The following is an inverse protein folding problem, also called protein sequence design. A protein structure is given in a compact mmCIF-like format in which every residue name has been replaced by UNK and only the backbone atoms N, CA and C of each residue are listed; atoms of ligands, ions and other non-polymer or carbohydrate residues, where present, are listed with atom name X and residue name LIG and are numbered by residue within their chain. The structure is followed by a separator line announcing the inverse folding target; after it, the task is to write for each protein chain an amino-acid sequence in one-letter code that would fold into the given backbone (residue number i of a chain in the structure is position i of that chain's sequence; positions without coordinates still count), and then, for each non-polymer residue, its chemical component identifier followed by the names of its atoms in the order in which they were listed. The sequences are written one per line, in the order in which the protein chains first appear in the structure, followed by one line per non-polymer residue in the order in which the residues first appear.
data_IF_594009011063
#
_entry.id   IF_594009011063
#
_cell.length_a   1.000
_cell.length_b   1.000
_cell.length_c   1.000
_cell.angle_alpha   90.00
_cell.angle_beta   90.00
_cell.angle_gamma   90.00
#
_symmetry.space_group_name_H-M   'P 1'
#
loop_
_entity.id
_entity.type
_entity.pdbx_description
1 polymer ?
#
# COMPACT_ATOMS: atom_id res chain seq x y z
N UNK A 1 7.98 8.80 -39.59
CA UNK A 1 9.33 8.04 -38.75
C UNK A 1 8.61 7.07 -37.54
N UNK A 2 8.36 6.47 -36.57
CA UNK A 2 7.97 5.84 -35.43
C UNK A 2 8.54 6.73 -34.24
N UNK A 3 7.60 7.52 -33.43
CA UNK A 3 7.74 7.73 -32.24
C UNK A 3 7.93 7.07 -30.90
N UNK A 4 8.86 7.81 -30.19
CA UNK A 4 9.46 7.32 -28.98
C UNK A 4 8.32 7.25 -27.63
N UNK A 5 8.34 6.52 -26.29
CA UNK A 5 7.65 6.70 -25.32
C UNK A 5 8.55 6.17 -24.04
N UNK A 6 8.67 6.82 -23.24
CA UNK A 6 9.46 6.38 -22.11
C UNK A 6 8.74 5.38 -21.36
N UNK A 7 9.33 4.59 -20.65
CA UNK A 7 8.70 3.41 -19.82
C UNK A 7 7.31 3.56 -18.40
N UNK A 8 6.44 3.19 -19.15
CA UNK A 8 5.77 3.77 -18.14
C UNK A 8 5.55 2.80 -16.37
N UNK A 9 6.13 1.61 -16.62
CA UNK A 9 6.15 1.10 -15.42
C UNK A 9 7.59 0.86 -14.46
N UNK A 10 7.34 0.67 -13.20
CA UNK A 10 8.54 0.83 -12.70
C UNK A 10 9.90 -0.55 -13.10
N UNK A 11 9.00 -1.58 -13.53
CA UNK A 11 10.40 -2.79 -13.82
C UNK A 11 10.62 -2.56 -15.67
N UNK A 12 9.75 -1.48 -16.20
CA UNK A 12 10.25 -1.46 -17.53
C UNK A 12 10.96 0.09 -17.30
N UNK A 13 11.38 0.61 -16.43
CA UNK A 13 11.86 1.62 -15.79
C UNK A 13 13.66 0.83 -16.27
N UNK A 14 13.49 0.31 -15.08
CA UNK A 14 14.80 -0.45 -14.44
C UNK A 14 15.45 -1.02 -15.61
N UNK A 15 14.43 -1.97 -16.37
CA UNK A 15 14.96 -2.45 -17.82
C UNK A 15 15.71 -1.92 -18.41
N UNK A 16 15.18 -0.87 -18.69
CA UNK A 16 15.42 0.27 -19.57
C UNK A 16 17.04 1.06 -19.30
N UNK A 17 17.23 0.64 -18.10
CA UNK A 17 18.60 1.53 -17.85
C UNK A 17 19.23 0.19 -17.60
N UNK A 18 18.88 -1.27 -17.32
CA UNK A 18 19.89 -1.89 -17.63
C UNK A 18 20.35 -2.36 -18.58
N UNK A 19 19.82 -2.56 -19.87
CA UNK A 19 19.94 -2.75 -21.19
C UNK A 19 20.76 -1.53 -21.50
N UNK A 20 20.86 -0.25 -21.27
CA UNK A 20 21.69 0.80 -21.79
C UNK A 20 22.50 0.51 -21.04
N UNK A 21 22.78 0.33 -19.67
CA UNK A 21 24.15 0.44 -18.91
C UNK A 21 24.69 -1.13 -19.62
N UNK A 22 24.14 -2.47 -19.87
CA UNK A 22 25.03 -3.24 -20.29
C UNK A 22 25.60 -3.12 -21.48
N UNK A 23 24.41 -2.60 -22.60
CA UNK A 23 24.97 -2.37 -23.98
C UNK A 23 26.32 -1.23 -24.05
N UNK A 24 26.60 -0.30 -23.12
CA UNK A 24 27.24 0.82 -23.16
C UNK A 24 28.69 -0.05 -22.39
N UNK A 25 28.82 -1.37 -21.52
CA UNK A 25 29.57 -1.35 -21.06
C UNK A 25 30.36 -2.75 -22.10
N UNK A 26 29.71 -3.39 -22.44
CA UNK A 26 29.92 -4.11 -23.89
C UNK A 26 30.64 -3.68 -25.16
N UNK A 27 30.28 -2.32 -25.50
CA UNK A 27 30.75 -1.11 -27.04
C UNK A 27 31.90 -0.67 -25.94
N UNK A 28 33.01 -0.82 -26.81
CA UNK A 28 34.53 -0.48 -27.30
C UNK A 28 34.65 1.33 -26.94
N UNK A 29 35.20 1.88 -26.15
CA UNK A 29 35.12 3.65 -25.90
C UNK A 29 34.85 4.29 -26.82
N UNK A 30 35.49 4.08 -28.00
CA UNK A 30 35.33 4.87 -29.29
C UNK A 30 33.85 4.70 -29.65
N UNK A 31 33.45 3.34 -29.62
CA UNK A 31 31.94 3.18 -30.54
C UNK A 31 30.98 3.78 -29.60
N UNK A 32 30.92 4.30 -28.20
CA UNK A 32 30.41 4.39 -27.02
C UNK A 32 29.21 5.26 -27.67
N UNK A 33 27.95 5.67 -27.59
CA UNK A 33 26.86 6.48 -27.84
C UNK A 33 26.41 7.24 -27.16
N UNK A 34 27.24 7.01 -25.72
CA UNK A 34 26.58 7.84 -24.79
C UNK A 34 27.77 8.34 -23.91
N UNK A 35 27.65 9.12 -23.02
CA UNK A 35 28.58 9.77 -22.67
C UNK A 35 28.92 9.17 -21.04
N UNK A 36 30.11 9.32 -20.24
CA UNK A 36 30.79 8.18 -19.42
C UNK A 36 29.76 9.17 -18.35
N UNK A 37 29.90 9.94 -18.09
CA UNK A 37 29.17 11.10 -17.14
C UNK A 37 27.76 10.27 -17.01
N UNK A 38 26.78 10.23 -17.67
CA UNK A 38 25.50 9.68 -18.34
C UNK A 38 25.70 8.30 -17.49
N UNK A 39 26.56 7.75 -18.18
CA UNK A 39 27.36 6.00 -17.59
C UNK A 39 27.08 6.07 -16.48
N UNK A 40 27.75 6.76 -15.83
CA UNK A 40 27.57 6.76 -14.29
C UNK A 40 26.26 6.95 -13.71
N UNK A 41 25.66 8.10 -14.12
CA UNK A 41 24.78 8.24 -13.44
C UNK A 41 23.66 7.59 -13.62
N UNK A 42 23.21 6.89 -14.90
CA UNK A 42 22.64 5.26 -15.23
C UNK A 42 22.89 4.12 -14.14
N UNK A 43 23.99 3.93 -14.36
CA UNK A 43 24.52 2.93 -12.95
C UNK A 43 23.96 3.18 -11.64
N UNK A 44 24.45 4.43 -11.26
CA UNK A 44 23.80 5.01 -9.83
C UNK A 44 22.38 4.86 -9.82
N UNK A 45 21.64 5.46 -10.97
CA UNK A 45 20.20 5.36 -10.58
C UNK A 45 19.55 4.40 -10.88
N UNK A 46 19.98 3.28 -11.54
CA UNK A 46 19.23 2.28 -12.03
C UNK A 46 19.68 1.32 -10.29
N UNK A 47 20.66 1.11 -9.82
CA UNK A 47 20.67 0.46 -8.28
C UNK A 47 19.77 0.98 -7.43
N UNK A 48 20.04 2.39 -7.18
CA UNK A 48 19.11 3.04 -6.22
C UNK A 48 17.79 2.63 -6.61
N UNK A 49 17.20 3.07 -7.65
CA UNK A 49 15.78 2.72 -7.87
C UNK A 49 15.29 1.02 -8.29
N UNK A 50 16.02 0.21 -8.04
CA UNK A 50 15.77 -0.92 -8.11
C UNK A 50 15.36 -1.57 -6.43
N UNK A 51 16.78 -0.81 -5.59
CA UNK A 51 16.71 -1.32 -4.51
C UNK A 51 15.35 -0.69 -3.81
N UNK A 52 14.80 0.30 -4.07
CA UNK A 52 13.79 1.14 -4.15
C UNK A 52 12.49 0.61 -4.02
N UNK A 53 12.63 0.07 -5.42
CA UNK A 53 11.58 -0.71 -5.80
C UNK A 53 11.29 -1.89 -4.83
N UNK A 54 12.44 -3.19 -4.71
CA UNK A 54 12.31 -3.94 -3.75
C UNK A 54 11.66 -3.92 -2.55
N UNK A 55 12.06 -2.76 -2.02
CA UNK A 55 12.10 -2.67 -0.78
C UNK A 55 10.16 -2.06 -0.62
N UNK A 56 9.97 -1.39 -1.37
CA UNK A 56 8.70 -1.44 -1.86
C UNK A 56 7.62 -2.43 -1.54
N UNK A 57 8.58 -3.27 -2.54
CA UNK A 57 7.52 -4.70 -2.73
C UNK A 57 7.57 -5.55 -1.53
N UNK A 58 9.02 -5.39 -0.78
CA UNK A 58 8.79 -6.65 0.60
C UNK A 58 7.62 -5.62 1.49
N UNK A 59 7.72 -4.30 2.02
CA UNK A 59 7.08 -3.83 2.55
C UNK A 59 5.29 -3.90 2.51
N UNK A 60 4.94 -4.00 1.01
CA UNK A 60 3.73 -4.04 0.91
C UNK A 60 3.56 -5.91 0.79
N UNK A 61 3.89 -6.53 0.78
CA UNK A 61 3.93 -8.24 0.92
C UNK A 61 4.01 -8.46 2.46
N UNK A 62 4.65 -7.76 3.21
CA UNK A 62 4.37 -7.74 5.15
C UNK A 62 3.02 -7.35 5.15
N UNK A 63 2.93 -6.06 4.89
CA UNK A 63 1.59 -5.33 5.26
C UNK A 63 0.17 -6.02 4.72
N UNK A 64 0.40 -7.35 3.47
CA UNK A 64 -0.81 -8.00 2.75
C UNK A 64 -0.94 -9.26 3.82
N UNK A 65 0.25 -9.70 3.99
CA UNK A 65 0.72 -11.24 5.28
C UNK A 65 0.06 -10.84 6.54
N UNK A 66 0.36 -9.49 7.19
CA UNK A 66 -0.17 -8.97 8.36
C UNK A 66 -1.81 -8.72 8.43
N UNK A 67 -2.21 -8.65 7.36
CA UNK A 67 -3.71 -7.82 7.29
C UNK A 67 -4.79 -9.10 7.47
N UNK A 68 -3.96 -10.36 6.51
CA UNK A 68 -4.91 -11.83 6.28
C UNK A 68 -5.12 -12.34 8.07
N UNK A 69 -4.19 -11.69 9.07
CA UNK A 69 -4.39 -12.23 10.36
C UNK A 69 -4.82 -11.34 11.34
N UNK A 70 -4.81 -9.53 10.65
CA UNK A 70 -5.92 -8.78 11.50
C UNK A 70 -7.48 -8.98 11.02
N UNK A 71 -7.63 -9.51 10.05
CA UNK A 71 -9.22 -10.01 9.41
C UNK A 71 -9.79 -10.65 10.51
N UNK A 72 -8.99 -11.59 11.14
CA UNK A 72 -9.80 -12.59 12.12
C UNK A 72 -9.87 -12.07 13.53
N UNK A 73 -9.13 -11.02 13.70
CA UNK A 73 -9.09 -10.53 15.15
C UNK A 73 -10.42 -9.34 14.76
N UNK A 74 -10.59 -8.84 13.56
CA UNK A 74 -11.69 -7.66 13.77
C UNK A 74 -13.05 -8.36 13.15
N UNK A 75 -13.05 -9.83 13.01
CA UNK A 75 -14.05 -10.35 12.96
C UNK A 75 -14.67 -11.15 14.48
N UNK A 76 -13.08 -11.40 14.97
CA UNK A 76 -13.85 -12.41 16.22
C UNK A 76 -14.32 -10.64 17.01
N UNK A 77 -13.62 -9.54 17.81
CA UNK A 77 -14.03 -8.22 18.23
C UNK A 77 -15.43 -7.75 17.72
N UNK A 78 -15.52 -7.83 17.04
CA UNK A 78 -17.12 -7.16 15.98
C UNK A 78 -18.09 -8.65 16.65
N UNK A 79 -17.84 -9.88 16.82
CA UNK A 79 -18.85 -10.46 16.57
C UNK A 79 -19.18 -10.59 18.35
N UNK A 80 -18.13 -10.78 19.17
CA UNK A 80 -18.38 -10.58 20.77
C UNK A 80 -18.81 -9.23 21.23
N UNK A 81 -18.50 -8.49 20.66
CA UNK A 81 -18.99 -6.79 21.01
C UNK A 81 -20.69 -6.83 20.36
N UNK A 82 -20.74 -7.06 19.72
CA UNK A 82 -22.11 -6.80 18.91
C UNK A 82 -23.08 -8.08 19.82
N UNK A 83 -22.46 -9.31 20.28
CA UNK A 83 -23.11 -10.33 21.24
C UNK A 83 -23.52 -9.78 22.49
N UNK A 84 -22.35 -8.81 22.79
CA UNK A 84 -22.88 -8.78 24.48
C UNK A 84 -23.89 -7.36 24.13
N UNK A 85 -23.84 -6.49 23.27
CA UNK A 85 -24.57 -5.49 23.22
C UNK A 85 -25.91 -6.11 23.21
N UNK A 86 -26.62 -7.10 22.07
CA UNK A 86 -27.73 -7.88 22.35
C UNK A 86 -28.17 -8.35 23.29
N UNK A 87 -27.25 -8.77 23.94
CA UNK A 87 -27.64 -9.44 25.22
C UNK A 87 -28.15 -8.12 26.88
N UNK A 88 -27.14 -7.61 26.51
CA UNK A 88 -27.47 -5.99 27.36
C UNK A 88 -28.72 -5.46 27.03
N UNK A 89 -29.46 -5.56 26.07
CA UNK A 89 -30.68 -4.92 25.28
C UNK A 89 -31.49 -6.20 26.16
N UNK A 90 -31.24 -7.04 25.74
CA UNK A 90 -32.10 -8.35 25.80
C UNK A 90 -32.59 -8.58 27.58
N UNK A 91 -31.20 -8.25 28.73
CA UNK A 91 -31.27 -7.86 29.70
C UNK A 91 -32.11 -6.44 30.40
N UNK A 92 -32.16 -5.79 29.56
CA UNK A 92 -33.39 -4.61 29.39
C UNK A 92 -34.82 -4.59 29.42
N UNK A 93 -34.92 -5.64 28.45
CA UNK A 93 -36.03 -6.18 27.97
C UNK A 93 -37.00 -6.51 29.11
N UNK A 94 -36.22 -7.49 29.99
CA UNK A 94 -36.38 -8.35 30.52
C UNK A 94 -36.68 -7.59 32.04
N UNK A 95 -36.25 -6.01 31.95
CA UNK A 95 -36.19 -5.37 33.59
C UNK A 95 -35.50 -6.04 34.03
N UNK A 96 -33.81 -6.34 34.06
CA UNK A 96 -32.92 -7.12 34.92
C UNK A 96 -32.20 -5.90 34.89
N UNK A 97 -32.06 -5.02 33.83
CA UNK A 97 -30.70 -3.99 33.95
C UNK A 97 -32.23 -2.60 33.49
N UNK A 98 -31.83 -1.98 34.46
CA UNK A 98 -32.79 -0.45 34.04
C UNK A 98 -32.38 0.06 32.57
N UNK A 99 -32.96 0.51 31.72
CA UNK A 99 -32.75 1.52 30.54
C UNK A 99 -32.34 2.91 31.10
N UNK A 100 -32.54 3.26 31.94
CA UNK A 100 -31.30 4.84 31.90
C UNK A 100 -29.96 4.44 32.26
N UNK A 101 -29.88 3.12 32.55
CA UNK A 101 -28.05 2.77 32.21
C UNK A 101 -27.26 2.47 31.16
N UNK A 102 -28.27 2.53 29.90
CA UNK A 102 -28.18 2.71 28.65
C UNK A 102 -26.85 3.72 28.25
N UNK A 103 -27.27 4.89 28.99
CA UNK A 103 -26.49 5.96 29.09
C UNK A 103 -25.13 5.62 29.47
N UNK A 104 -24.37 4.70 30.23
CA UNK A 104 -23.38 4.17 30.64
C UNK A 104 -22.73 4.25 29.26
N UNK A 105 -23.10 3.33 28.35
CA UNK A 105 -22.55 2.89 27.73
C UNK A 105 -22.48 3.60 26.32
N UNK A 106 -23.22 4.82 26.30
CA UNK A 106 -23.69 5.72 24.84
C UNK A 106 -24.40 5.62 24.28
N UNK A 107 -25.41 4.57 24.63
CA UNK A 107 -26.84 3.64 23.93
C UNK A 107 -28.02 4.15 24.01
N UNK A 108 -28.26 5.32 24.97
CA UNK A 108 -29.68 5.57 25.17
C UNK A 108 -30.49 6.07 23.62
N UNK A 109 -30.04 6.75 22.96
CA UNK A 109 -30.67 7.25 21.61
C UNK A 109 -30.36 5.95 20.46
N UNK A 110 -29.99 5.08 20.85
CA UNK A 110 -29.84 3.94 19.85
C UNK A 110 -31.61 2.84 19.26
N UNK A 111 -32.47 3.11 20.22
CA UNK A 111 -33.81 2.70 20.74
C UNK A 111 -33.81 1.01 20.59
N UNK A 112 -32.44 0.71 21.52
CA UNK A 112 -32.39 -0.96 21.61
C UNK A 112 -32.10 -1.38 19.96
N UNK A 113 -31.40 -0.33 19.09
CA UNK A 113 -30.88 -1.12 17.57
C UNK A 113 -29.12 -1.07 18.07
N UNK A 114 -28.53 -2.24 16.94
CA UNK A 114 -27.67 -2.82 17.07
C UNK A 114 -26.40 -1.04 16.97
N UNK A 115 -25.77 -0.79 16.76
CA UNK A 115 -24.45 0.13 16.55
C UNK A 115 -23.53 -0.06 15.14
N UNK A 116 -23.62 0.64 14.43
CA UNK A 116 -22.76 0.33 13.53
C UNK A 116 -21.28 -0.42 14.04
N UNK A 117 -21.02 -1.54 13.77
CA UNK A 117 -19.52 -1.99 13.69
C UNK A 117 -18.90 -2.31 12.47
N UNK A 118 -19.04 -1.61 11.38
CA UNK A 118 -18.57 -2.17 9.88
C UNK A 118 -17.08 -1.47 10.04
N UNK A 119 -16.71 -0.33 10.24
CA UNK A 119 -15.25 -0.01 9.94
C UNK A 119 -14.44 -0.36 11.27
N UNK A 120 -13.60 -0.47 10.77
CA UNK A 120 -12.69 -0.30 12.71
C UNK A 120 -12.44 0.96 13.24
N UNK A 121 -12.78 2.21 13.05
CA UNK A 121 -12.62 3.20 13.96
C UNK A 121 -14.29 2.59 14.60
N UNK A 122 -15.29 2.88 14.01
CA UNK A 122 -16.66 2.63 14.76
C UNK A 122 -16.33 1.52 15.40
N UNK A 123 -15.84 0.46 15.33
CA UNK A 123 -14.96 -1.12 16.04
C UNK A 123 -14.61 -0.32 17.64
N UNK A 124 -13.66 0.21 17.10
CA UNK A 124 -12.79 0.75 18.14
C UNK A 124 -13.29 1.76 19.33
N UNK A 125 -14.17 3.06 18.53
CA UNK A 125 -14.99 3.42 19.30
C UNK A 125 -16.35 2.40 20.07
N UNK A 126 -16.74 1.98 20.00
CA UNK A 126 -17.86 1.33 20.54
C UNK A 126 -17.18 -0.01 21.20
N UNK A 127 -16.37 -0.73 21.25
CA UNK A 127 -15.58 -1.44 22.10
C UNK A 127 -14.96 -0.76 23.36
N UNK A 128 -14.45 0.85 23.06
CA UNK A 128 -14.07 1.47 24.39
C UNK A 128 -15.31 2.27 25.13
N UNK A 129 -16.32 2.41 24.64
CA UNK A 129 -17.47 2.72 25.10
C UNK A 129 -18.18 1.31 25.99
N UNK A 130 -18.60 0.22 25.43
CA UNK A 130 -19.17 -0.57 25.93
C UNK A 130 -18.15 -1.51 27.09
N UNK A 131 -16.91 -1.43 27.01
CA UNK A 131 -15.97 -1.59 28.13
C UNK A 131 -16.34 -0.71 29.48
N UNK A 132 -15.68 0.39 28.97
CA UNK A 132 -16.27 1.69 29.83
C UNK A 132 -17.64 1.46 30.40
N UNK A 133 -18.80 1.02 29.90
CA UNK A 133 -20.39 1.35 30.61
C UNK A 133 -20.50 0.34 31.70
N UNK A 134 -19.90 -0.75 31.02
CA UNK A 134 -20.01 -1.80 32.06
C UNK A 134 -19.00 -2.42 33.19
N UNK A 135 -17.88 -1.48 32.85
CA UNK A 135 -17.42 -1.38 34.32
C UNK A 135 -17.81 -0.33 35.13
N UNK A 136 -18.63 0.66 34.39
CA UNK A 136 -19.49 1.67 35.05
C UNK A 136 -20.59 1.27 36.15
N UNK A 137 -21.21 0.52 35.26
CA UNK A 137 -22.13 0.02 35.83
C UNK A 137 -22.06 -1.69 36.75
N UNK A 138 -20.96 -2.05 36.85
CA UNK A 138 -21.00 -3.05 37.68
C UNK A 138 -20.05 -2.59 38.86
N UNK A 139 -19.19 -1.33 39.05
CA UNK A 139 -18.93 -0.98 40.35
C UNK A 139 -19.89 -0.13 41.06
N UNK A 140 -21.00 0.35 40.19
CA UNK A 140 -22.11 0.63 40.76
C UNK A 140 -23.27 0.13 41.63
N UNK A 141 -22.73 -1.51 41.68
CA UNK A 141 -23.16 -2.84 42.02
C UNK A 141 -24.47 -3.57 41.17
N UNK A 142 -24.10 -3.13 40.17
CA UNK A 142 -24.88 -4.00 38.71
C UNK A 142 -24.32 -5.15 38.79
N UNK A 143 -25.42 -6.15 38.73
CA UNK A 143 -24.63 -7.77 38.30
C UNK A 143 -24.21 -8.12 36.97
N UNK A 144 -23.18 -8.22 36.77
CA UNK A 144 -22.22 -8.64 35.87
C UNK A 144 -23.03 -9.32 34.30
N UNK A 145 -22.72 -8.73 33.04
CA UNK A 145 -23.37 -10.12 31.86
C UNK A 145 -22.16 -11.13 31.48
N UNK A 146 -22.69 -12.56 32.05
CA UNK A 146 -21.57 -13.45 31.86
C UNK A 146 -21.46 -14.44 30.52
N UNK A 147 -22.39 -14.21 29.41
CA UNK A 147 -21.90 -14.82 27.98
C UNK A 147 -22.72 -13.51 26.78
N UNK A 148 -21.71 -13.20 26.30
CA UNK A 148 -20.15 -13.19 26.74
C UNK A 148 -19.72 -12.21 28.13
N UNK A 149 -18.95 -12.76 28.75
CA UNK A 149 -18.31 -11.77 29.66
C UNK A 149 -17.47 -10.95 29.42
N UNK A 150 -17.84 -9.33 29.96
CA UNK A 150 -17.10 -8.66 29.45
C UNK A 150 -15.81 -8.83 29.50
N UNK A 151 -14.89 -9.63 30.34
CA UNK A 151 -13.78 -10.39 30.14
C UNK A 151 -13.14 -10.52 29.00
N UNK A 152 -14.09 -11.17 28.55
CA UNK A 152 -13.74 -12.21 27.18
C UNK A 152 -13.86 -10.99 25.92
N UNK A 153 -15.04 -10.37 25.76
CA UNK A 153 -14.91 -9.68 25.00
C UNK A 153 -13.64 -8.27 24.91
N UNK A 154 -13.50 -7.87 26.38
CA UNK A 154 -11.88 -7.10 26.05
C UNK A 154 -10.94 -7.73 25.72
N UNK A 155 -10.58 -8.78 25.56
CA UNK A 155 -9.35 -10.01 25.31
C UNK A 155 -9.69 -9.75 23.57
N UNK A 156 -10.84 -9.75 23.35
CA UNK A 156 -11.05 -9.62 21.78
C UNK A 156 -11.00 -8.40 21.50
N UNK A 157 -11.46 -7.47 21.96
CA UNK A 157 -11.24 -6.25 21.68
C UNK A 157 -9.84 -5.73 21.75
N UNK A 158 -8.96 -5.77 22.77
CA UNK A 158 -7.32 -5.76 22.77
C UNK A 158 -6.71 -6.31 21.73
N UNK A 159 -7.15 -7.40 21.46
CA UNK A 159 -6.02 -8.31 20.02
C UNK A 159 -6.72 -7.30 18.88
N UNK A 160 -7.99 -6.87 18.81
CA UNK A 160 -8.26 -6.30 17.43
C UNK A 160 -7.39 -4.58 17.68
N UNK A 161 -7.18 -3.88 18.85
CA UNK A 161 -7.01 -2.86 18.80
C UNK A 161 -5.56 -2.73 18.76
N UNK A 162 -4.56 -3.50 19.17
CA UNK A 162 -3.32 -3.91 19.04
C UNK A 162 -2.83 -4.31 17.41
N UNK A 163 -3.65 -5.00 16.83
CA UNK A 163 -3.67 -5.51 15.36
C UNK A 163 -4.29 -4.36 14.58
N UNK A 164 -4.94 -3.34 14.75
CA UNK A 164 -4.93 -2.47 14.43
C UNK A 164 -3.94 -1.12 13.79
N UNK A 165 -3.61 -1.01 15.75
CA UNK A 165 -1.87 0.22 15.49
C UNK A 165 -1.23 -0.71 14.31
N UNK A 166 -0.69 -2.01 14.37
CA UNK A 166 -0.18 -2.53 13.55
C UNK A 166 -0.31 -2.37 11.98
N UNK A 167 -1.50 -2.68 12.03
CA UNK A 167 -1.56 -2.23 10.37
C UNK A 167 -2.07 -0.72 10.07
N UNK A 168 -2.07 -0.03 10.93
CA UNK A 168 -1.52 1.24 10.69
C UNK A 168 -0.10 1.45 10.51
N UNK A 169 0.38 0.78 11.29
CA UNK A 169 2.05 1.21 10.74
C UNK A 169 2.83 0.65 9.79
N UNK A 170 2.10 -0.83 9.30
CA UNK A 170 2.64 -0.66 8.13
C UNK A 170 1.95 -0.21 7.35
N UNK A 171 0.66 0.44 6.77
CA UNK A 171 -0.17 1.04 5.97
C UNK A 171 1.06 2.27 6.02
N UNK A 172 1.68 2.87 6.77
CA UNK A 172 2.21 4.20 6.67
C UNK A 172 4.02 4.10 6.57
N UNK A 173 4.43 2.96 6.64
CA UNK A 173 5.95 2.40 6.31
C UNK A 173 5.92 2.10 4.69
N UNK A 174 4.64 1.33 4.16
CA UNK A 174 4.53 1.44 2.59
C UNK A 174 4.58 2.45 2.22
N UNK A 175 3.35 3.21 2.31
CA UNK A 175 3.03 4.38 2.03
C UNK A 175 4.30 5.32 1.94
N UNK A 176 4.88 5.43 2.67
CA UNK A 176 6.06 6.56 2.40
C UNK A 176 6.90 5.92 1.36
N UNK A 177 7.57 4.64 1.24
CA UNK A 177 8.43 3.90 0.49
C UNK A 177 7.89 4.06 -0.99
N UNK A 178 6.78 3.82 -1.06
CA UNK A 178 5.63 4.17 -2.34
C UNK A 178 6.01 5.95 -3.04
N UNK A 179 5.82 6.89 -2.00
CA UNK A 179 5.91 8.27 -2.39
C UNK A 179 7.43 8.19 -2.49
N UNK A 180 8.22 7.99 -1.97
CA UNK A 180 10.14 7.64 -2.17
C UNK A 180 9.88 7.09 -3.75
N UNK A 181 9.34 5.80 -3.90
CA UNK A 181 9.69 5.64 -5.55
C UNK A 181 9.13 6.61 -6.32
N UNK A 182 8.03 7.14 -6.07
CA UNK A 182 6.82 8.07 -7.26
C UNK A 182 8.20 8.78 -7.63
N UNK A 183 8.86 9.44 -6.35
CA UNK A 183 9.52 11.02 -6.43
C UNK A 183 10.56 10.49 -7.40
N UNK A 184 11.27 9.41 -7.30
CA UNK A 184 12.75 9.11 -7.69
C UNK A 184 12.01 8.59 -9.56
N UNK A 185 10.91 8.44 -9.48
CA UNK A 185 10.29 8.26 -11.22
C UNK A 185 10.88 9.47 -12.15
N UNK A 186 10.90 10.07 -11.21
CA UNK A 186 11.31 11.90 -12.44
C UNK A 186 12.80 11.84 -12.78
N UNK A 187 13.46 11.75 -11.92
CA UNK A 187 15.18 11.25 -12.21
C UNK A 187 15.01 10.14 -13.02
N UNK A 188 14.89 9.07 -13.19
CA UNK A 188 14.62 7.70 -13.60
C UNK A 188 14.22 8.12 -15.18
N UNK A 189 12.96 9.09 -15.24
CA UNK A 189 12.54 9.48 -16.64
C UNK A 189 13.50 10.41 -17.42
N UNK A 190 14.00 11.01 -16.39
CA UNK A 190 15.13 12.26 -17.27
C UNK A 190 16.52 11.39 -17.43
N UNK A 191 16.90 10.35 -16.46
CA UNK A 191 18.15 9.88 -17.34
C UNK A 191 18.15 8.70 -18.74
N UNK A 192 16.73 8.14 -18.35
CA UNK A 192 16.35 7.07 -19.53
C UNK A 192 15.97 7.85 -20.80
N UNK A 193 15.72 9.35 -20.63
CA UNK A 193 15.31 10.31 -22.11
C UNK A 193 16.80 10.88 -21.92
N UNK A 194 17.89 11.09 -21.50
CA UNK A 194 19.06 11.93 -21.56
C UNK A 194 19.97 10.59 -22.46
N UNK A 195 19.98 9.26 -22.16
CA UNK A 195 20.12 8.29 -23.17
C UNK A 195 20.06 8.26 -24.09
N UNK A 196 18.19 8.54 -24.30
CA UNK A 196 17.79 8.18 -25.30
C UNK A 196 17.96 9.24 -26.17
N UNK A 197 18.24 10.54 -26.10
CA UNK A 197 18.68 11.43 -26.91
C UNK A 197 20.14 11.62 -27.36
N UNK A 198 21.23 11.54 -26.37
CA UNK A 198 22.81 10.85 -26.95
C UNK A 198 22.53 10.00 -28.00
N UNK A 199 22.05 8.42 -27.51
CA UNK A 199 22.05 7.43 -28.42
C UNK A 199 21.58 7.93 -30.18
N UNK A 200 20.57 8.43 -30.13
CA UNK A 200 19.82 8.91 -31.53
C UNK A 200 20.72 10.24 -32.25
N UNK A 201 21.21 11.16 -31.22
CA UNK A 201 22.11 11.77 -31.64
C UNK A 201 23.42 10.87 -32.51
N UNK A 202 23.75 10.11 -31.92
CA UNK A 202 24.91 9.97 -32.44
C UNK A 202 24.84 8.81 -33.41
N UNK A 203 23.83 8.18 -33.63
CA UNK A 203 22.94 7.66 -34.76
C UNK A 203 22.49 8.34 -35.76
N UNK A 204 22.66 9.50 -35.66
CA UNK A 204 21.96 10.46 -37.03
C UNK A 204 21.64 10.31 -37.90
N UNK A 205 23.28 10.04 -38.44
CA UNK A 205 23.97 9.86 -39.65
C UNK A 205 23.99 8.85 -40.28
N UNK A 206 23.42 7.52 -39.67
CA UNK A 206 22.92 6.25 -40.44
C UNK A 206 21.93 6.30 -41.06
N UNK A 207 21.98 5.17 -42.14
CA UNK A 207 20.16 4.82 -42.98
C UNK A 207 19.20 4.93 -41.48
N UNK A 208 17.54 4.84 -42.16
CA UNK A 208 16.63 4.93 -41.13
C UNK A 208 16.76 3.70 -40.68
N UNK A 209 16.93 2.47 -41.22
CA UNK A 209 17.14 0.92 -40.31
C UNK A 209 17.76 0.90 -39.34
N UNK A 210 19.25 0.77 -39.96
CA UNK A 210 20.16 0.32 -39.13
C UNK A 210 20.28 1.65 -38.14
N UNK A 211 19.68 3.03 -38.12
CA UNK A 211 19.82 3.82 -37.09
C UNK A 211 19.04 3.13 -36.15
N UNK A 212 17.57 2.40 -36.11
CA UNK A 212 16.47 2.28 -35.65
C UNK A 212 17.45 1.29 -34.97
N UNK A 213 17.83 0.05 -35.41
CA UNK A 213 18.61 -1.06 -35.28
C UNK A 213 19.74 -0.87 -33.72
N UNK A 214 20.28 0.08 -33.93
CA UNK A 214 21.18 1.17 -33.35
C UNK A 214 20.93 1.14 -31.99
N UNK A 215 20.10 1.46 -32.21
CA UNK A 215 19.38 2.72 -30.90
C UNK A 215 18.40 1.94 -30.17
N UNK A 216 17.81 0.59 -30.78
CA UNK A 216 17.00 -0.50 -29.97
C UNK A 216 17.86 -1.14 -29.36
N UNK A 217 19.79 -0.92 -29.57
CA UNK A 217 20.55 -2.29 -28.59
C UNK A 217 20.38 -1.00 -27.27
N UNK A 218 20.04 -0.11 -27.25
CA UNK A 218 20.21 0.75 -25.63
C UNK A 218 18.95 0.90 -25.17
N UNK A 219 18.40 0.19 -25.28
CA UNK A 219 16.46 0.12 -24.96
C UNK A 219 15.92 0.92 -25.32
N UNK A 220 16.17 1.96 -26.40
CA UNK A 220 14.85 3.05 -27.35
C UNK A 220 13.93 2.14 -27.45
N UNK A 221 12.63 2.56 -27.54
CA UNK A 221 11.50 1.76 -27.81
C UNK A 221 10.21 2.35 -29.00
N UNK A 222 10.42 2.30 -29.93
CA UNK A 222 9.75 2.76 -30.78
C UNK A 222 8.74 2.28 -31.28
N UNK A 223 7.62 3.58 -31.75
CA UNK A 223 5.72 2.75 -31.47
C UNK A 223 5.45 3.44 -32.74
N UNK A 224 5.02 2.79 -33.89
CA UNK A 224 4.33 2.99 -35.33
C UNK A 224 2.79 3.96 -34.92
N UNK A 225 2.62 4.43 -35.75
CA UNK A 225 0.98 4.83 -35.69
C UNK A 225 0.36 3.99 -36.66
N UNK A 226 -0.92 4.11 -35.99
CA UNK A 226 -2.05 3.01 -37.13
C UNK A 226 -1.99 3.34 -38.12
N UNK A 227 -1.63 2.33 -39.35
CA UNK A 227 -1.38 2.22 -40.53
C UNK A 227 0.16 2.62 -40.88
N UNK A 228 0.65 2.64 -40.31
CA UNK A 228 2.26 2.59 -40.32
C UNK A 228 3.15 0.91 -40.35
N UNK A 229 3.27 0.51 -41.42
CA UNK A 229 4.17 -0.83 -41.09
C UNK A 229 5.36 -0.68 -41.25
N UNK A 230 6.25 -1.30 -40.61
CA UNK A 230 7.90 -1.34 -41.24
C UNK A 230 7.87 -2.15 -42.90
N UNK A 231 8.25 -1.04 -43.71
CA UNK A 231 8.95 -1.44 -45.11
C UNK A 231 10.28 -1.89 -44.81
#
# INVERSE_FOLDING_TARGET
MPYRRLPNTDNARIKALKIAVEKAEETDFQELSISLNLLTEAKNVSAHFEHLCFRYQQLYDTQVKANKHFLGKVKNARMYLSHFIQVMYLSVMRAEIKESHLSLYGLEDTNMILPDLSSNELLLEWGDKIIRGEHARTSQGGVPIYNPSIAKVKVMFSLFKDGYQTQKLHQKATTRVLNEVADYREIVDKVIFEIWEEVEKYNMNLPVEQRLDRNRQYGVVYYYRKGESVE
#
